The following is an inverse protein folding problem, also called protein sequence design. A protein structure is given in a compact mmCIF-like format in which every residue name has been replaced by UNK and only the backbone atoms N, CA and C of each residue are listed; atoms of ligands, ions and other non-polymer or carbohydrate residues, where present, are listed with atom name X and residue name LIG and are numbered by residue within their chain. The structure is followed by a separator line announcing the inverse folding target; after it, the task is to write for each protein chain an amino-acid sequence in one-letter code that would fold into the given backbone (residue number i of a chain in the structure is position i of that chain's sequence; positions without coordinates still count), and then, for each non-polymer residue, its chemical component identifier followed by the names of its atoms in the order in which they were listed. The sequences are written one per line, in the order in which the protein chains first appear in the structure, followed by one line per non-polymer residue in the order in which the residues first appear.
data_IF_312085309661
#
_entry.id   IF_312085309661
#
_cell.length_a   1.000
_cell.length_b   1.000
_cell.length_c   1.000
_cell.angle_alpha   90.00
_cell.angle_beta   90.00
_cell.angle_gamma   90.00
#
_symmetry.space_group_name_H-M   'P 1'
#
loop_
_entity.id
_entity.type
_entity.pdbx_description
1 polymer ?
#
# COMPACT_ATOMS: atom_id res chain seq x y z
N UNK A 1 10.24 11.27 -6.47
CA UNK A 1 10.32 10.34 -4.57
C UNK A 1 10.05 11.85 -4.25
N UNK A 2 9.19 11.29 -3.01
CA UNK A 2 8.36 12.61 -2.42
C UNK A 2 9.39 13.30 -1.79
N UNK A 3 9.94 14.21 -1.54
CA UNK A 3 10.95 15.11 -0.93
C UNK A 3 10.86 15.06 0.51
N UNK A 4 9.41 14.82 1.44
CA UNK A 4 8.94 14.76 2.76
C UNK A 4 8.39 13.54 3.22
N UNK A 5 8.54 12.67 2.56
CA UNK A 5 8.18 11.75 3.19
C UNK A 5 7.88 10.96 4.29
N UNK A 6 8.97 11.68 5.46
CA UNK A 6 8.80 11.46 6.83
C UNK A 6 8.12 12.15 7.31
N UNK A 7 7.50 12.99 6.82
CA UNK A 7 6.58 13.83 7.43
C UNK A 7 4.62 13.03 6.93
N UNK A 8 4.77 12.40 6.04
CA UNK A 8 3.75 11.70 5.33
C UNK A 8 3.48 10.45 6.31
N UNK A 9 4.52 10.04 7.37
CA UNK A 9 4.11 8.97 7.93
C UNK A 9 4.77 9.31 9.45
N UNK A 10 4.06 9.89 10.35
CA UNK A 10 4.65 10.52 11.77
C UNK A 10 5.40 9.91 12.63
N UNK A 11 5.33 8.33 12.64
CA UNK A 11 6.18 7.45 13.29
C UNK A 11 7.64 7.68 12.49
N UNK A 12 8.18 8.08 11.34
CA UNK A 12 9.64 8.03 11.06
C UNK A 12 9.87 9.62 10.67
N UNK A 13 9.10 10.53 11.23
CA UNK A 13 9.26 11.95 11.27
C UNK A 13 11.00 11.96 12.64
N UNK A 14 11.84 12.70 12.03
CA UNK A 14 13.17 12.64 12.73
C UNK A 14 13.90 11.38 12.58
N UNK A 15 13.76 10.32 12.41
CA UNK A 15 14.22 9.34 12.52
C UNK A 15 15.40 9.49 11.33
N UNK A 16 16.86 9.17 11.43
CA UNK A 16 17.80 8.95 10.33
C UNK A 16 17.48 8.16 9.66
N UNK A 17 17.50 8.16 7.75
CA UNK A 17 17.19 7.46 7.25
C UNK A 17 17.86 6.33 6.89
N UNK A 18 19.16 6.84 7.41
CA UNK A 18 20.28 5.24 7.61
C UNK A 18 19.22 3.99 8.49
N UNK A 19 18.92 4.63 9.96
CA UNK A 19 18.30 3.93 10.74
C UNK A 19 17.47 3.24 10.86
N UNK A 20 16.65 4.33 9.72
CA UNK A 20 15.09 3.92 9.14
C UNK A 20 14.93 2.61 8.32
N UNK A 21 15.74 3.13 7.41
CA UNK A 21 16.21 1.33 6.59
C UNK A 21 16.79 0.68 6.91
N UNK A 22 17.60 0.49 7.99
CA UNK A 22 18.15 -0.63 8.69
C UNK A 22 17.21 -0.96 9.67
N UNK A 23 16.24 -0.34 10.09
CA UNK A 23 15.30 -0.73 10.96
C UNK A 23 14.71 -2.04 10.69
N UNK A 24 14.45 -2.66 11.66
CA UNK A 24 13.91 -4.44 11.84
C UNK A 24 12.32 -4.14 11.24
N UNK A 25 11.58 -3.24 11.92
CA UNK A 25 10.15 -3.02 12.02
C UNK A 25 9.75 -2.41 10.78
N UNK A 26 10.49 -1.33 9.89
CA UNK A 26 10.59 -1.38 8.57
C UNK A 26 10.19 -2.24 7.49
N UNK A 27 11.42 -3.09 7.70
CA UNK A 27 11.50 -4.61 6.87
C UNK A 27 10.62 -5.19 6.95
N UNK A 28 9.94 -5.41 8.53
CA UNK A 28 8.75 -6.51 8.81
C UNK A 28 7.54 -5.65 8.21
N UNK A 29 7.59 -4.27 8.19
CA UNK A 29 6.15 -3.87 7.54
C UNK A 29 5.89 -3.96 6.11
N UNK A 30 6.76 -3.69 5.26
CA UNK A 30 7.16 -4.13 3.89
C UNK A 30 6.98 -5.64 3.20
N UNK A 31 7.81 -6.36 4.47
CA UNK A 31 7.28 -7.82 3.87
C UNK A 31 5.79 -8.31 4.27
N UNK A 32 5.01 -7.23 5.29
CA UNK A 32 3.78 -7.50 5.23
C UNK A 32 2.61 -6.92 4.13
N UNK A 33 3.18 -5.71 3.84
CA UNK A 33 2.87 -4.91 2.75
C UNK A 33 2.43 -6.13 1.38
N UNK A 34 3.69 -6.70 1.26
CA UNK A 34 3.80 -7.43 0.01
C UNK A 34 2.86 -8.95 0.13
N UNK A 35 2.79 -9.21 1.21
CA UNK A 35 1.62 -10.49 1.46
C UNK A 35 0.59 -10.24 1.23
N UNK A 36 -0.01 -9.27 1.76
CA UNK A 36 -1.03 -8.15 1.43
C UNK A 36 -1.40 -8.21 -0.17
N UNK A 37 -0.81 -7.70 -0.52
CA UNK A 37 -0.83 -7.60 -2.08
C UNK A 37 -0.95 -9.39 -3.12
N UNK A 38 -0.07 -10.04 -2.63
CA UNK A 38 -0.44 -11.31 -2.86
C UNK A 38 -1.42 -11.87 -2.23
N UNK A 39 -2.02 -11.64 -1.27
CA UNK A 39 -3.02 -12.84 -0.67
C UNK A 39 -4.61 -11.86 -1.81
N UNK A 40 -4.37 -10.40 -2.66
CA UNK A 40 -5.28 -9.85 -3.21
C UNK A 40 -5.21 -10.48 -4.28
N UNK A 41 -4.10 -10.45 -5.00
CA UNK A 41 -4.11 -11.31 -6.61
C UNK A 41 -4.79 -12.53 -6.07
N UNK A 42 -4.35 -13.60 -5.29
CA UNK A 42 -4.57 -14.93 -5.33
C UNK A 42 -5.49 -14.80 -4.78
N UNK A 43 -6.66 -13.65 -4.33
CA UNK A 43 -7.97 -14.44 -4.41
C UNK A 43 -8.81 -13.15 -5.03
N UNK A 44 -8.46 -12.74 -6.47
CA UNK A 44 -9.53 -12.12 -7.31
C UNK A 44 -10.45 -13.06 -8.26
N UNK A 45 -10.56 -13.95 -7.92
CA UNK A 45 -11.36 -15.14 -8.44
C UNK A 45 -12.68 -15.35 -7.33
N UNK A 46 -11.89 -14.59 -6.12
CA UNK A 46 -13.38 -15.08 -4.79
C UNK A 46 -13.77 -13.15 -4.19
N UNK A 47 -14.21 -12.63 -4.84
CA UNK A 47 -14.03 -11.17 -3.97
C UNK A 47 -15.01 -10.66 -2.88
N UNK A 48 -15.96 -11.99 -2.52
CA UNK A 48 -16.53 -11.66 -1.18
C UNK A 48 -15.40 -11.58 0.09
N UNK A 49 -14.30 -13.06 -0.06
CA UNK A 49 -13.11 -12.94 0.65
C UNK A 49 -12.09 -12.05 0.36
N UNK A 50 -12.14 -11.39 -0.67
CA UNK A 50 -11.02 -10.35 -1.00
C UNK A 50 -11.39 -9.22 0.14
N UNK A 51 -13.01 -8.73 -0.42
CA UNK A 51 -13.34 -7.34 0.11
C UNK A 51 -13.51 -7.81 1.73
N UNK A 52 -13.63 -8.82 2.45
CA UNK A 52 -13.86 -8.85 3.76
C UNK A 52 -12.31 -8.91 4.50
N UNK A 53 -11.59 -9.58 3.83
CA UNK A 53 -10.00 -9.65 4.07
C UNK A 53 -9.54 -8.36 4.48
N UNK A 54 -9.47 -7.47 2.99
CA UNK A 54 -8.95 -6.23 3.43
C UNK A 54 -9.57 -4.91 3.67
N UNK A 55 -10.76 -5.10 4.09
CA UNK A 55 -12.06 -4.36 5.19
C UNK A 55 -11.60 -4.89 6.41
N UNK A 56 -11.20 -5.72 7.10
CA UNK A 56 -10.46 -6.56 8.45
C UNK A 56 -9.51 -5.66 8.80
N UNK A 57 -8.70 -5.82 7.16
CA UNK A 57 -7.16 -5.42 7.43
C UNK A 57 -7.18 -4.16 7.55
N UNK A 58 -7.88 -3.20 7.24
CA UNK A 58 -8.15 -1.14 7.23
C UNK A 58 -8.81 -1.31 8.48
N UNK A 59 -9.97 -2.17 9.12
CA UNK A 59 -10.02 -1.63 10.40
C UNK A 59 -8.80 -1.52 11.50
N UNK A 60 -7.94 -2.91 11.43
CA UNK A 60 -6.78 -2.76 12.22
C UNK A 60 -5.43 -1.50 12.03
N UNK A 61 -6.18 -1.55 10.27
CA UNK A 61 -4.93 0.01 10.31
C UNK A 61 -5.38 2.03 11.15
N UNK A 62 -6.65 1.69 11.19
CA UNK A 62 -7.40 2.55 12.14
C UNK A 62 -6.49 3.52 13.42
N UNK A 63 -5.82 2.19 14.04
CA UNK A 63 -5.36 2.40 15.75
C UNK A 63 -3.70 3.59 14.79
N UNK A 64 -3.46 3.68 13.79
CA UNK A 64 -2.42 4.20 13.51
C UNK A 64 -2.68 5.21 12.50
N UNK A 65 -3.97 5.75 12.68
CA UNK A 65 -4.42 6.96 11.88
C UNK A 65 -4.07 7.28 10.53
N UNK A 66 -3.94 5.88 9.70
CA UNK A 66 -3.83 6.17 8.12
C UNK A 66 -4.87 6.52 7.57
N UNK A 67 -4.56 7.53 6.72
CA UNK A 67 -5.31 8.22 5.81
C UNK A 67 -4.63 8.16 4.31
N UNK A 68 -5.55 8.64 3.37
CA UNK A 68 -5.56 8.12 1.78
C UNK A 68 -4.06 8.70 1.32
N UNK A 69 -3.31 9.76 1.66
CA UNK A 69 -2.42 10.37 1.42
C UNK A 69 -0.94 9.31 1.39
N UNK A 70 -1.38 8.27 2.47
CA UNK A 70 -0.31 7.46 2.98
C UNK A 70 0.23 6.24 1.65
N UNK A 71 -1.74 5.86 1.52
CA UNK A 71 -1.76 4.87 0.19
C UNK A 71 -1.36 5.14 -0.83
N UNK A 72 -1.69 6.56 -1.35
CA UNK A 72 -1.07 7.12 -2.41
C UNK A 72 0.66 7.23 -2.21
N UNK A 73 1.15 7.06 -1.28
CA UNK A 73 2.51 7.08 -1.61
C UNK A 73 3.06 5.73 -1.92
N UNK A 74 2.43 4.78 -1.56
CA UNK A 74 2.93 3.36 -1.28
C UNK A 74 2.62 2.73 -2.84
N UNK A 75 1.19 2.99 -3.22
CA UNK A 75 1.08 3.34 -4.48
C UNK A 75 2.37 3.71 -5.45
N UNK A 76 2.21 4.71 -5.48
CA UNK A 76 3.50 5.27 -6.39
C UNK A 76 4.46 4.74 -5.87
N UNK A 77 5.50 4.28 -5.21
CA UNK A 77 6.38 3.38 -4.43
C UNK A 77 6.48 2.30 -5.03
N UNK A 78 5.06 1.56 -5.17
CA UNK A 78 4.85 -0.04 -6.07
C UNK A 78 5.23 0.13 -7.28
N UNK A 79 4.25 1.43 -8.15
CA UNK A 79 4.37 1.50 -9.21
C UNK A 79 5.73 1.50 -9.87
N UNK A 80 6.71 2.21 -8.94
CA UNK A 80 7.89 2.72 -10.04
C UNK A 80 8.99 1.54 -9.22
N UNK A 81 8.13 1.05 -8.80
CA UNK A 81 9.09 -0.73 -8.63
C UNK A 81 8.96 -1.49 -9.50
N UNK A 82 7.68 -1.49 -9.85
CA UNK A 82 7.59 -2.38 -10.85
C UNK A 82 8.17 -1.82 -12.34
N UNK A 83 7.91 -0.16 -12.88
CA UNK A 83 8.48 0.04 -13.76
C UNK A 83 10.28 -0.48 -13.63
N UNK A 84 11.04 0.31 -12.80
CA UNK A 84 12.30 -0.13 -12.73
C UNK A 84 12.79 -1.73 -12.62
N UNK A 85 12.06 -2.70 -12.14
CA UNK A 85 12.06 -3.87 -12.50
C UNK A 85 11.40 -5.14 -13.32
N UNK A 86 10.62 -4.54 -13.85
CA UNK A 86 10.29 -5.15 -15.51
C UNK A 86 10.57 -4.64 -16.41
N UNK A 87 10.92 -3.33 -16.77
CA UNK A 87 11.90 -2.77 -17.67
C UNK A 87 10.95 -2.54 -19.11
N UNK A 88 11.16 -3.41 -19.90
CA UNK A 88 10.53 -3.29 -21.39
C UNK A 88 9.87 -3.97 -21.61
N UNK A 89 9.47 -5.17 -20.35
CA UNK A 89 7.91 -5.91 -19.90
C UNK A 89 6.86 -5.23 -19.52
N UNK A 90 7.15 -3.92 -18.90
CA UNK A 90 6.68 -2.84 -18.27
C UNK A 90 5.73 -2.48 -19.24
N UNK A 91 4.76 -2.97 -19.82
CA UNK A 91 3.67 -2.29 -20.75
C UNK A 91 2.67 -1.53 -20.33
N UNK A 92 1.85 -0.52 -20.79
CA UNK A 92 1.01 0.27 -20.43
C UNK A 92 -0.66 -0.69 -19.38
N UNK A 93 -0.16 -1.30 -20.15
CA UNK A 93 -1.33 -2.04 -20.11
C UNK A 93 -1.06 -2.89 -18.23
N UNK A 94 -0.12 -3.18 -17.99
CA UNK A 94 0.64 -3.91 -17.50
C UNK A 94 0.49 -2.91 -16.38
N UNK A 95 0.79 -1.92 -16.18
CA UNK A 95 1.08 -0.22 -15.11
C UNK A 95 -0.64 -0.23 -14.60
N UNK A 96 -1.55 0.28 -15.46
CA UNK A 96 -3.12 0.04 -15.65
C UNK A 96 -3.38 -0.89 -14.63
N UNK A 97 -3.20 -2.68 -14.81
CA UNK A 97 -3.84 -3.69 -14.03
C UNK A 97 -3.32 -3.50 -12.97
N UNK A 98 -1.91 -2.79 -12.37
CA UNK A 98 -1.09 -3.17 -11.24
C UNK A 98 -2.32 -1.41 -10.23
N UNK A 99 -2.32 -0.84 -10.99
CA UNK A 99 -2.74 0.70 -10.51
C UNK A 99 -3.75 0.22 -10.03
N UNK A 100 -5.12 -0.39 -11.24
CA UNK A 100 -6.52 -0.72 -10.81
C UNK A 100 -6.52 -1.33 -9.27
N UNK A 101 -5.80 -2.74 -9.56
CA UNK A 101 -5.32 -3.66 -7.92
C UNK A 101 -5.10 -3.18 -6.76
N UNK A 102 -4.18 -1.98 -7.05
CA UNK A 102 -3.65 -1.33 -5.72
C UNK A 102 -4.71 -0.10 -5.11
N UNK A 103 -5.54 0.47 -6.24
CA UNK A 103 -6.51 1.72 -5.88
C UNK A 103 -7.68 0.51 -5.16
N UNK A 104 -7.84 -0.57 -5.81
CA UNK A 104 -9.00 -1.35 -4.90
C UNK A 104 -8.94 -2.07 -3.41
N UNK A 105 -7.69 -2.33 -3.57
CA UNK A 105 -6.96 -2.54 -1.96
C UNK A 105 -6.90 -1.79 -1.48
N UNK A 106 -6.68 0.10 -2.08
CA UNK A 106 -6.48 0.95 -0.62
C UNK A 106 -7.87 1.51 -0.44
N UNK A 107 -8.76 1.29 -1.41
CA UNK A 107 -10.26 2.02 -1.22
C UNK A 107 -10.64 0.89 0.13
N UNK A 108 -10.87 -0.20 -0.41
CA UNK A 108 -11.58 -1.22 0.71
C UNK A 108 -10.67 -1.08 1.93
N UNK A 109 -9.77 -1.32 2.36
CA UNK A 109 -8.85 -1.01 3.27
C UNK A 109 -8.98 0.74 3.91
N UNK A 110 -9.53 1.79 3.26
CA UNK A 110 -9.95 3.25 3.43
C UNK A 110 -11.01 2.68 4.09
N UNK A 111 -11.92 2.35 3.50
CA UNK A 111 -13.91 1.81 3.83
C UNK A 111 -13.33 1.18 5.26
N UNK A 112 -12.92 0.36 5.39
CA UNK A 112 -12.65 -0.34 6.56
C UNK A 112 -12.07 0.56 7.87
N UNK A 113 -10.86 1.49 7.92
CA UNK A 113 -10.65 2.78 8.42
C UNK A 113 -11.90 2.86 9.23
N UNK A 114 -12.72 3.40 8.50
CA UNK A 114 -13.66 4.59 9.07
C UNK A 114 -13.54 5.87 7.81
N UNK A 115 -12.93 5.56 7.14
CA UNK A 115 -12.88 6.44 6.28
C UNK A 115 -13.84 6.48 4.82
N UNK A 116 -15.26 6.87 5.20
CA UNK A 116 -16.19 6.88 3.95
C UNK A 116 -15.46 7.51 2.93
N UNK A 117 -15.11 7.02 1.69
CA UNK A 117 -15.21 7.45 0.44
C UNK A 117 -16.69 8.15 0.10
N UNK A 118 -16.75 9.39 0.55
CA UNK A 118 -17.77 10.47 0.19
C UNK A 118 -18.34 10.04 -1.32
N UNK A 119 -19.25 9.08 -1.17
CA UNK A 119 -19.98 9.38 -2.73
C UNK A 119 -20.06 10.84 -3.54
#
# INVERSE_FOLDING_TARGET
MHPNIQDTFPTFKGVRLDELMNSRSLYLHAKRVMAAVENAISALDDMEVLVESLTRLGQRHRLWFVREEHFTVVGEALLWTLQDMLASACTSQVIEAWKELFNFISKTMLRGIGDAVVK
#
